data_IF_667251940387
#
_entry.id   IF_667251940387
#
_cell.length_a   1.000
_cell.length_b   1.000
_cell.length_c   1.000
_cell.angle_alpha   90.00
_cell.angle_beta   90.00
_cell.angle_gamma   90.00
#
_symmetry.space_group_name_H-M   'P 1'
#
loop_
_entity.id
_entity.type
_entity.pdbx_description
1 polymer ?
#
# COMPACT_ATOMS: atom_id res chain seq x y z
N UNK A 1 30.51 -10.20 -4.16
CA UNK A 1 30.89 -9.42 -2.78
C UNK A 1 29.71 -10.76 -1.72
N UNK A 2 29.20 -11.64 -2.15
CA UNK A 2 28.99 -12.30 -1.36
C UNK A 2 29.36 -13.91 -0.80
N UNK A 3 29.46 -14.07 -2.11
CA UNK A 3 30.01 -15.67 -2.22
C UNK A 3 31.86 -15.70 -1.26
N UNK A 4 32.63 -14.33 -1.01
CA UNK A 4 33.45 -14.61 -1.18
C UNK A 4 33.63 -14.05 0.54
N UNK A 5 32.31 -13.69 1.18
CA UNK A 5 32.44 -13.48 2.42
C UNK A 5 31.76 -15.24 2.94
N UNK A 6 30.96 -15.53 2.17
CA UNK A 6 30.63 -17.30 2.96
C UNK A 6 31.91 -18.03 2.99
N UNK A 7 33.00 -18.14 2.11
CA UNK A 7 34.03 -18.39 1.99
C UNK A 7 34.99 -18.69 3.06
N UNK A 8 34.85 -17.06 3.65
CA UNK A 8 35.48 -16.19 4.64
C UNK A 8 34.87 -17.13 5.74
N UNK A 9 33.77 -16.84 6.11
CA UNK A 9 33.27 -17.99 7.38
C UNK A 9 33.34 -19.04 7.72
N UNK A 10 33.45 -19.71 6.51
CA UNK A 10 33.47 -21.30 6.54
C UNK A 10 35.23 -21.05 6.69
N UNK A 11 36.30 -20.73 6.41
CA UNK A 11 37.88 -20.87 6.43
C UNK A 11 37.69 -20.64 7.92
N UNK A 12 37.05 -19.96 9.00
CA UNK A 12 37.02 -19.73 10.28
C UNK A 12 36.38 -20.66 10.96
N UNK A 13 35.67 -22.15 10.33
CA UNK A 13 35.27 -22.93 11.08
C UNK A 13 33.70 -22.71 11.37
N UNK A 14 32.98 -21.16 10.92
CA UNK A 14 31.47 -20.78 10.85
C UNK A 14 30.89 -21.74 10.02
N UNK A 15 29.98 -22.73 10.70
CA UNK A 15 29.39 -23.48 9.66
C UNK A 15 28.38 -22.67 9.40
N UNK A 16 27.87 -21.99 8.44
CA UNK A 16 26.54 -21.77 7.44
C UNK A 16 25.70 -23.06 7.46
N UNK A 17 25.21 -23.66 8.44
CA UNK A 17 23.88 -24.10 8.04
C UNK A 17 23.35 -23.66 7.62
N UNK A 18 22.52 -23.87 6.17
CA UNK A 18 21.86 -23.67 5.09
C UNK A 18 19.98 -24.06 5.83
N UNK A 19 20.00 -23.71 7.02
CA UNK A 19 19.07 -24.40 7.84
C UNK A 19 18.42 -23.36 8.84
N UNK A 20 18.21 -21.75 8.33
CA UNK A 20 17.08 -21.12 9.21
C UNK A 20 16.58 -20.11 8.09
N UNK A 21 16.20 -19.98 7.36
CA UNK A 21 15.16 -18.97 6.97
C UNK A 21 13.99 -18.31 8.18
N UNK A 22 14.78 -18.18 9.18
CA UNK A 22 13.87 -17.64 10.40
C UNK A 22 14.20 -16.21 10.57
N UNK A 23 15.41 -15.84 10.12
CA UNK A 23 15.46 -14.57 10.09
C UNK A 23 15.34 -13.79 8.65
N UNK A 24 14.37 -13.79 8.14
CA UNK A 24 13.75 -13.17 6.97
C UNK A 24 14.07 -11.27 7.59
N UNK A 25 15.07 -10.77 6.95
CA UNK A 25 14.78 -9.15 7.04
C UNK A 25 13.56 -8.62 7.04
N UNK A 26 13.01 -8.10 8.50
CA UNK A 26 12.18 -7.37 8.36
C UNK A 26 12.24 -6.25 7.86
N UNK A 27 11.57 -5.09 6.83
CA UNK A 27 11.61 -3.71 6.79
C UNK A 27 10.45 -3.69 6.89
N UNK A 28 10.45 -2.53 7.68
CA UNK A 28 9.38 -1.91 7.99
C UNK A 28 9.44 -0.15 7.81
N UNK A 29 8.02 0.01 7.16
CA UNK A 29 7.84 1.75 6.72
C UNK A 29 7.07 2.22 8.19
N UNK A 30 7.97 2.94 8.83
CA UNK A 30 7.76 3.45 9.86
C UNK A 30 6.98 5.48 9.57
N UNK A 31 7.26 5.91 8.45
CA UNK A 31 6.31 6.91 7.63
C UNK A 31 5.27 6.71 7.55
N UNK A 32 4.34 5.89 7.79
CA UNK A 32 2.92 5.40 7.20
C UNK A 32 2.23 6.73 7.58
N UNK A 33 1.89 7.16 9.07
CA UNK A 33 1.30 8.09 9.74
C UNK A 33 1.26 9.28 9.49
N UNK A 34 2.91 9.97 8.18
CA UNK A 34 2.97 11.17 7.76
C UNK A 34 2.02 10.74 6.74
N UNK A 35 1.85 9.80 5.66
CA UNK A 35 1.24 9.96 4.06
C UNK A 35 -0.12 9.54 4.40
N UNK A 36 -0.96 9.07 5.58
CA UNK A 36 -2.15 9.05 5.78
C UNK A 36 -2.80 9.83 5.49
N UNK A 37 -3.15 11.15 5.73
CA UNK A 37 -3.97 12.49 5.14
C UNK A 37 -3.64 12.47 4.03
N UNK A 38 -2.32 12.86 3.63
CA UNK A 38 -2.60 12.88 1.67
C UNK A 38 -3.00 12.07 1.17
N UNK A 39 -2.94 10.10 1.53
CA UNK A 39 -3.72 9.56 0.53
C UNK A 39 -4.87 9.35 1.13
N UNK A 40 -5.57 9.80 1.81
CA UNK A 40 -6.94 9.83 2.26
C UNK A 40 -7.46 10.93 1.46
N UNK A 41 -7.02 12.17 0.89
CA UNK A 41 -7.70 13.40 0.31
C UNK A 41 -7.14 12.89 -1.20
N UNK A 42 -6.67 12.51 -1.39
CA UNK A 42 -6.62 11.88 -2.88
C UNK A 42 -7.35 10.39 -2.97
N UNK A 43 -7.53 9.75 -2.68
CA UNK A 43 -8.42 8.41 -2.24
C UNK A 43 -10.24 9.37 -2.59
N UNK A 44 -10.20 10.05 -1.62
CA UNK A 44 -11.75 10.98 -1.42
C UNK A 44 -11.91 11.76 -3.21
N UNK A 45 -10.70 12.58 -3.54
CA UNK A 45 -10.66 13.21 -4.36
C UNK A 45 -11.15 12.37 -5.83
N UNK A 46 -10.37 11.14 -5.49
CA UNK A 46 -10.95 10.20 -7.18
C UNK A 46 -12.03 9.77 -6.70
N UNK A 47 -12.52 9.07 -5.72
CA UNK A 47 -13.57 8.56 -6.07
C UNK A 47 -14.94 9.75 -5.85
N UNK A 48 -14.66 11.09 -5.78
CA UNK A 48 -15.80 12.31 -6.47
C UNK A 48 -15.70 12.32 -7.84
N UNK A 49 -14.73 12.26 -8.43
CA UNK A 49 -14.03 12.88 -9.75
C UNK A 49 -15.08 11.39 -10.81
N UNK A 50 -14.66 10.28 -10.15
CA UNK A 50 -15.71 8.82 -10.54
C UNK A 50 -17.14 9.58 -10.33
N UNK A 51 -17.61 9.83 -9.21
CA UNK A 51 -18.63 9.95 -9.14
C UNK A 51 -19.51 11.16 -9.68
N UNK A 52 -18.42 12.01 -10.16
CA UNK A 52 -18.99 12.77 -10.92
C UNK A 52 -19.23 13.09 -12.89
N UNK A 53 -18.05 11.95 -13.02
CA UNK A 53 -18.09 10.93 -14.39
C UNK A 53 -19.69 10.35 -14.48
N UNK A 54 -19.88 9.19 -13.56
CA UNK A 54 -20.97 8.34 -13.67
C UNK A 54 -22.32 9.30 -13.76
N UNK A 55 -22.73 10.36 -12.80
CA UNK A 55 -23.57 11.33 -12.75
C UNK A 55 -23.61 11.64 -14.12
N UNK A 56 -22.84 12.00 -15.23
CA UNK A 56 -22.52 12.97 -16.28
C UNK A 56 -23.34 11.92 -17.18
N UNK A 57 -22.23 10.47 -17.15
CA UNK A 57 -22.77 9.51 -18.11
C UNK A 57 -24.18 9.41 -18.22
N UNK A 58 -24.41 9.07 -16.92
CA UNK A 58 -26.39 9.21 -16.81
C UNK A 58 -26.94 10.38 -17.25
N UNK A 59 -26.86 11.25 -17.28
CA UNK A 59 -27.86 12.54 -17.54
C UNK A 59 -28.03 13.29 -16.26
N UNK A 60 -27.71 12.76 -15.30
CA UNK A 60 -27.96 13.62 -14.06
C UNK A 60 -26.80 14.03 -13.38
N UNK A 61 -27.17 14.96 -12.48
CA UNK A 61 -26.38 16.25 -11.25
C UNK A 61 -25.47 15.14 -10.76
N UNK A 62 -24.05 15.45 -10.18
CA UNK A 62 -23.64 14.77 -8.88
C UNK A 62 -24.71 15.69 -7.58
N UNK A 63 -25.04 15.20 -6.78
CA UNK A 63 -25.75 15.64 -5.45
C UNK A 63 -24.70 15.84 -4.13
N UNK A 64 -25.56 15.85 -3.03
CA UNK A 64 -24.83 15.79 -1.86
C UNK A 64 -24.22 14.51 -1.11
N UNK A 65 -23.05 14.30 -0.61
CA UNK A 65 -22.84 13.01 -0.07
C UNK A 65 -24.25 12.48 0.44
N UNK A 66 -24.19 11.13 0.45
CA UNK A 66 -24.93 10.63 1.22
C UNK A 66 -24.35 9.71 2.24
N UNK A 67 -23.59 9.02 2.37
CA UNK A 67 -22.59 8.20 3.10
C UNK A 67 -21.22 8.63 2.58
N UNK A 68 -20.01 8.50 3.55
CA UNK A 68 -18.93 8.06 3.16
C UNK A 68 -18.48 6.67 4.42
N UNK A 69 -17.24 6.20 3.62
CA UNK A 69 -16.57 5.21 4.52
C UNK A 69 -15.20 5.47 4.25
N UNK A 70 -14.01 4.80 4.95
CA UNK A 70 -12.88 4.85 4.80
C UNK A 70 -12.39 3.07 4.71
N UNK A 71 -11.81 2.61 4.39
CA UNK A 71 -10.86 1.41 4.27
C UNK A 71 -10.27 1.47 5.25
N UNK A 72 -9.08 0.34 5.78
CA UNK A 72 -8.07 0.06 6.85
C UNK A 72 -6.84 0.60 5.55
N UNK A 73 -5.86 1.35 6.04
CA UNK A 73 -4.80 0.98 5.38
C UNK A 73 -4.28 -0.44 5.34
N UNK A 74 -3.42 -0.96 3.88
CA UNK A 74 -2.94 -1.87 3.99
C UNK A 74 -1.35 -2.07 3.49
N UNK A 75 -0.52 -2.25 4.16
CA UNK A 75 0.79 -1.95 3.50
C UNK A 75 1.22 -3.59 2.91
N UNK A 76 1.87 -4.03 1.90
CA UNK A 76 2.58 -4.45 1.71
C UNK A 76 3.81 -4.59 0.65
N UNK A 77 4.98 -5.52 0.86
CA UNK A 77 5.62 -5.76 -0.06
C UNK A 77 5.60 -5.03 -1.40
N UNK A 78 6.71 -4.77 -1.93
CA UNK A 78 6.25 -4.49 -3.50
C UNK A 78 6.59 -6.32 -4.48
N UNK A 79 7.06 -6.58 -4.13
CA UNK A 79 7.83 -8.12 -4.93
C UNK A 79 8.48 -8.96 -3.52
N UNK A 80 8.77 -10.14 -4.13
CA UNK A 80 9.64 -10.92 -2.60
C UNK A 80 11.30 -10.89 -2.77
N UNK A 81 11.69 -9.88 -4.27
CA UNK A 81 12.60 -10.09 -4.40
C UNK A 81 12.96 -8.28 -3.94
N UNK A 82 12.34 -7.13 -3.85
CA UNK A 82 12.54 -6.17 -3.16
C UNK A 82 11.46 -5.91 -2.34
N UNK A 83 11.76 -6.57 -0.86
CA UNK A 83 11.03 -6.43 0.38
C UNK A 83 10.78 -4.42 1.13
N UNK A 84 12.01 -4.23 1.11
CA UNK A 84 12.22 -2.74 1.37
C UNK A 84 11.03 -1.65 0.68
N UNK A 85 10.88 -1.80 -0.49
CA UNK A 85 9.81 -1.32 -1.30
C UNK A 85 8.40 -1.83 -0.80
N UNK A 86 7.62 -0.79 0.13
CA UNK A 86 6.14 -1.06 0.45
C UNK A 86 5.08 -0.69 -0.58
N UNK A 87 4.42 -1.11 -1.20
CA UNK A 87 3.05 -0.86 -1.84
C UNK A 87 1.69 -0.82 -0.33
N UNK A 88 1.36 0.74 -0.58
CA UNK A 88 0.64 1.59 0.44
C UNK A 88 -1.19 1.49 0.22
N UNK A 89 -2.11 1.04 -0.14
CA UNK A 89 -3.52 1.21 -0.28
C UNK A 89 -4.30 1.70 0.82
N UNK A 90 -5.30 2.59 0.37
CA UNK A 90 -6.02 2.79 0.82
C UNK A 90 -6.93 2.94 0.09
N UNK A 91 -8.25 2.48 0.44
CA UNK A 91 -9.76 2.56 -0.45
C UNK A 91 -10.77 3.53 0.37
N UNK A 92 -11.76 4.67 -0.35
CA UNK A 92 -12.36 5.39 0.44
C UNK A 92 -13.47 5.21 -0.80
N UNK A 93 -14.76 4.92 0.23
CA UNK A 93 -15.91 4.70 -0.56
C UNK A 93 -16.95 5.65 -0.01
N UNK A 94 -17.33 6.22 -1.55
CA UNK A 94 -18.04 7.62 -0.91
C UNK A 94 -19.83 7.52 -1.67
N UNK A 95 -20.61 7.67 -1.50
CA UNK A 95 -22.08 7.33 -1.97
C UNK A 95 -22.85 8.45 -2.30
N UNK A 96 -22.88 8.99 -3.43
CA UNK A 96 -23.68 10.36 -3.49
C UNK A 96 -25.16 10.11 -3.77
N UNK A 97 -26.29 11.11 -3.95
CA UNK A 97 -26.88 11.71 -4.12
C UNK A 97 -27.01 11.85 -5.66
N UNK A 98 -27.74 11.54 -6.64
CA UNK A 98 -28.07 11.85 -8.17
C UNK A 98 -29.19 12.81 -8.26
N UNK A 99 -29.05 14.10 -8.70
CA UNK A 99 -30.37 14.88 -9.59
C UNK A 99 -30.63 14.99 -10.58
N UNK A 100 -31.95 15.27 -10.89
CA UNK A 100 -32.10 15.52 -12.79
C UNK A 100 -31.86 17.25 -12.90
#
# INVERSE_FOLDING_TARGET
KLISGQTELLKQGVAITGGDYRYNTLYEFTGLNNIKPQMIEEATKNARAAAEKFATDSGSKLGKIRNASQGQFTITDRDANTPYIKNVRVVTTVNYYLRK
#
